data_IF_242191680423
#
_entry.id   IF_242191680423
#
_cell.length_a   1.000
_cell.length_b   1.000
_cell.length_c   1.000
_cell.angle_alpha   90.00
_cell.angle_beta   90.00
_cell.angle_gamma   90.00
#
_symmetry.space_group_name_H-M   'P 1'
#
loop_
_entity.id
_entity.type
_entity.pdbx_description
1 polymer ?
#
# COMPACT_ATOMS: atom_id res chain seq x y z
N UNK A 1 48.42 -28.35 53.36
CA UNK A 1 47.35 -28.45 51.88
C UNK A 1 46.74 -27.26 51.45
N UNK A 2 46.89 -26.87 50.24
CA UNK A 2 45.98 -25.47 49.65
C UNK A 2 45.04 -26.25 48.66
N UNK A 3 44.13 -26.33 48.70
CA UNK A 3 43.21 -26.23 48.26
C UNK A 3 42.69 -24.77 47.15
N UNK A 4 42.82 -25.22 45.77
CA UNK A 4 42.74 -24.51 44.77
C UNK A 4 41.73 -24.94 44.32
N UNK A 5 40.47 -24.11 44.16
CA UNK A 5 39.00 -23.95 43.68
C UNK A 5 39.60 -23.59 42.10
N UNK A 6 39.29 -24.12 41.40
CA UNK A 6 39.07 -24.15 39.85
C UNK A 6 37.33 -23.51 39.83
N UNK A 7 37.43 -22.42 39.14
CA UNK A 7 36.11 -21.43 39.19
C UNK A 7 36.11 -22.05 37.56
N UNK A 8 34.66 -22.27 37.04
CA UNK A 8 34.36 -22.99 35.34
C UNK A 8 33.82 -21.90 35.30
N UNK A 9 34.16 -20.57 34.63
CA UNK A 9 33.11 -19.90 33.60
C UNK A 9 32.29 -20.66 32.64
N UNK A 10 31.50 -20.85 32.81
CA UNK A 10 30.53 -21.22 31.65
C UNK A 10 30.36 -19.92 30.66
N UNK A 11 30.56 -19.96 29.59
CA UNK A 11 30.40 -18.55 28.45
C UNK A 11 29.31 -19.32 27.29
N UNK A 12 27.99 -18.94 28.12
CA UNK A 12 26.79 -19.09 27.07
C UNK A 12 27.15 -17.79 25.75
N UNK A 13 27.20 -18.64 24.74
CA UNK A 13 27.71 -18.16 23.70
C UNK A 13 26.00 -18.38 23.27
N UNK A 14 25.10 -17.29 23.36
CA UNK A 14 23.92 -16.52 22.73
C UNK A 14 24.12 -16.73 21.00
N UNK A 15 23.89 -17.72 20.25
CA UNK A 15 23.60 -17.88 18.68
C UNK A 15 22.43 -16.86 19.05
N UNK A 16 22.69 -15.79 18.23
CA UNK A 16 21.32 -15.30 17.29
C UNK A 16 21.83 -15.61 15.97
N UNK A 17 20.61 -16.43 15.96
CA UNK A 17 20.22 -16.99 14.65
C UNK A 17 19.56 -16.05 13.56
N UNK A 18 20.79 -15.68 12.65
CA UNK A 18 20.57 -14.93 11.79
C UNK A 18 19.50 -15.33 11.04
N UNK A 19 18.28 -15.09 10.61
CA UNK A 19 17.06 -15.65 10.11
C UNK A 19 17.71 -15.24 8.56
N UNK A 20 17.28 -16.22 7.15
CA UNK A 20 17.63 -16.32 6.39
C UNK A 20 17.03 -15.30 5.57
N UNK A 21 17.77 -14.30 5.07
CA UNK A 21 17.20 -13.86 3.59
C UNK A 21 16.72 -14.37 2.35
N UNK A 22 15.07 -13.82 1.85
CA UNK A 22 14.83 -14.84 0.77
C UNK A 22 15.54 -15.10 -0.73
N UNK A 23 15.92 -16.09 -0.84
CA UNK A 23 16.94 -16.21 -1.94
C UNK A 23 16.34 -15.46 -3.39
N UNK A 24 15.03 -15.49 -3.58
CA UNK A 24 14.47 -15.76 -4.37
C UNK A 24 13.44 -13.72 -4.74
N UNK A 25 13.37 -13.24 -3.22
CA UNK A 25 12.29 -12.24 -3.22
C UNK A 25 11.04 -12.85 -2.19
N UNK A 26 10.50 -12.30 -1.98
CA UNK A 26 9.33 -12.62 -0.85
C UNK A 26 8.32 -11.68 -1.28
N UNK A 27 6.83 -12.26 -0.89
CA UNK A 27 5.89 -10.98 -1.01
C UNK A 27 5.40 -11.12 0.05
N UNK A 28 4.86 -9.65 0.57
CA UNK A 28 4.23 -9.65 1.43
C UNK A 28 2.73 -9.32 1.56
N UNK A 29 1.93 -10.15 2.11
CA UNK A 29 0.55 -10.04 1.55
C UNK A 29 -0.17 -9.82 3.08
N UNK A 30 -1.21 -8.70 2.88
CA UNK A 30 -1.51 -7.93 4.04
C UNK A 30 -2.75 -8.56 3.98
N UNK A 31 -3.15 -9.71 5.22
CA UNK A 31 -4.28 -10.31 5.06
C UNK A 31 -5.61 -9.85 6.37
N UNK A 32 -6.06 -7.87 5.62
CA UNK A 32 -6.81 -7.80 6.57
C UNK A 32 -7.96 -8.43 7.47
N UNK A 33 -8.46 -9.39 7.25
CA UNK A 33 -10.48 -10.04 8.28
C UNK A 33 -9.20 -11.14 8.34
N UNK A 34 -8.26 -11.91 8.54
CA UNK A 34 -7.29 -13.13 8.74
C UNK A 34 -6.29 -12.80 9.81
N UNK A 35 -6.00 -11.09 10.27
CA UNK A 35 -5.16 -10.69 11.52
C UNK A 35 -3.68 -10.84 10.91
N UNK A 36 -3.33 -11.38 9.67
CA UNK A 36 -2.10 -11.85 9.26
C UNK A 36 -1.22 -11.11 8.30
N UNK A 37 -0.37 -11.20 8.22
CA UNK A 37 0.51 -11.46 6.49
C UNK A 37 1.07 -12.74 6.23
N UNK A 38 0.77 -12.85 5.09
CA UNK A 38 1.35 -14.21 4.51
C UNK A 38 2.71 -13.58 3.92
N UNK A 39 3.72 -14.44 4.05
CA UNK A 39 5.08 -14.78 3.23
C UNK A 39 4.76 -15.55 2.45
N UNK A 40 4.93 -15.15 1.18
CA UNK A 40 5.04 -16.08 -0.43
C UNK A 40 6.09 -15.92 -0.99
N UNK A 41 6.94 -17.10 -1.20
CA UNK A 41 8.24 -16.98 -2.14
C UNK A 41 7.82 -16.84 -3.33
N UNK A 42 8.20 -15.91 -3.77
CA UNK A 42 8.10 -15.07 -5.11
C UNK A 42 8.31 -16.12 -6.73
N UNK A 43 9.36 -17.13 -6.22
CA UNK A 43 9.86 -17.89 -6.97
C UNK A 43 8.63 -19.49 -7.39
N UNK A 44 8.45 -19.89 -6.18
CA UNK A 44 7.82 -21.25 -5.88
C UNK A 44 6.08 -20.69 -6.02
N UNK A 45 5.41 -19.42 -5.36
CA UNK A 45 4.43 -19.32 -5.31
C UNK A 45 3.79 -19.86 -4.58
N UNK A 46 4.38 -20.24 -2.98
CA UNK A 46 3.99 -20.76 -1.95
C UNK A 46 4.45 -19.57 -0.92
N UNK A 47 3.30 -19.97 0.32
CA UNK A 47 3.16 -19.39 1.70
C UNK A 47 4.28 -20.04 1.82
N UNK A 48 5.48 -19.35 2.67
CA UNK A 48 6.27 -20.11 3.23
C UNK A 48 6.20 -19.76 4.58
N UNK A 49 5.78 -18.43 5.44
CA UNK A 49 5.38 -17.85 6.35
C UNK A 49 4.19 -17.34 6.34
N UNK A 50 3.56 -17.35 7.23
CA UNK A 50 2.30 -15.99 8.32
C UNK A 50 2.28 -15.56 9.06
N UNK A 51 2.84 -14.49 9.29
CA UNK A 51 3.21 -13.64 10.87
C UNK A 51 1.70 -13.18 11.24
N UNK A 52 1.24 -13.65 12.47
CA UNK A 52 -0.02 -12.95 13.20
C UNK A 52 0.42 -11.64 13.71
N UNK A 53 -0.49 -10.60 13.32
CA UNK A 53 -0.44 -9.31 13.68
C UNK A 53 -1.68 -9.26 14.81
N UNK A 54 -1.92 -7.63 15.03
CA UNK A 54 -3.09 -7.86 16.13
C UNK A 54 -4.37 -7.69 15.84
N UNK A 55 -4.97 -7.42 14.81
CA UNK A 55 -6.32 -7.41 14.45
C UNK A 55 -6.85 -7.22 12.55
N UNK A 56 -6.12 -6.37 12.63
CA UNK A 56 -6.73 -5.55 10.68
C UNK A 56 -6.01 -4.94 10.16
N UNK A 57 -4.84 -5.96 9.96
CA UNK A 57 -3.84 -4.94 9.10
C UNK A 57 -4.55 -4.48 7.64
N UNK A 58 -4.14 -3.59 7.35
CA UNK A 58 -4.21 -3.17 5.75
C UNK A 58 -3.46 -2.62 4.60
N UNK A 59 -3.06 -1.51 4.73
CA UNK A 59 -2.14 -0.94 3.84
C UNK A 59 -0.37 -1.17 4.31
N UNK A 60 0.42 -1.21 3.48
CA UNK A 60 2.15 -1.06 4.09
C UNK A 60 2.78 0.13 2.95
N UNK A 61 3.87 0.95 3.37
CA UNK A 61 4.51 1.24 3.12
C UNK A 61 6.10 1.30 2.83
N UNK A 62 6.81 1.18 2.31
CA UNK A 62 8.46 0.98 2.37
C UNK A 62 8.71 2.61 3.22
N UNK A 63 9.79 2.87 3.66
CA UNK A 63 10.34 3.89 4.35
C UNK A 63 10.98 4.28 3.34
N UNK A 64 11.65 5.45 3.09
CA UNK A 64 12.49 6.13 2.36
C UNK A 64 13.38 5.62 2.30
N UNK A 65 14.12 5.08 3.19
CA UNK A 65 15.45 5.06 3.63
C UNK A 65 15.84 2.97 2.83
N UNK A 66 14.26 2.35 2.59
CA UNK A 66 14.72 1.27 2.21
C UNK A 66 14.47 0.16 3.39
N UNK A 67 14.65 0.40 4.84
CA UNK A 67 15.31 -0.02 5.96
C UNK A 67 13.54 -0.78 6.33
N UNK A 68 12.73 -0.50 6.55
CA UNK A 68 11.91 -0.90 6.91
C UNK A 68 10.15 -0.33 6.09
N UNK A 69 9.55 -1.73 6.06
CA UNK A 69 8.00 -1.86 5.46
C UNK A 69 7.21 -1.38 6.97
N UNK A 70 6.60 -0.38 6.35
CA UNK A 70 5.24 -0.07 7.38
C UNK A 70 4.03 -0.70 7.12
N UNK A 71 3.46 -1.19 7.90
CA UNK A 71 2.18 -1.57 7.84
C UNK A 71 1.00 -1.58 9.20
N UNK A 72 0.46 -0.84 8.75
CA UNK A 72 -0.61 0.17 9.27
C UNK A 72 -1.94 -1.36 9.37
N UNK A 73 -2.06 -1.61 11.49
CA UNK A 73 -3.16 -2.21 11.81
C UNK A 73 -4.11 -1.39 12.37
N UNK A 74 -5.44 -1.33 11.58
CA UNK A 74 -6.55 -0.15 11.67
C UNK A 74 -7.33 -0.40 12.95
N UNK A 75 -7.37 -1.85 13.69
CA UNK A 75 -8.08 -1.83 14.49
C UNK A 75 -7.12 -2.41 15.82
N UNK A 76 -6.17 -2.15 15.67
CA UNK A 76 -5.02 -2.60 16.48
C UNK A 76 -4.63 -1.45 17.22
N UNK A 77 -4.81 -0.02 16.32
CA UNK A 77 -3.99 1.60 16.55
C UNK A 77 -2.66 1.09 16.81
N UNK A 78 -1.99 1.02 15.93
CA UNK A 78 -0.24 0.28 15.32
C UNK A 78 0.05 0.39 14.24
N UNK A 79 1.30 1.19 13.62
CA UNK A 79 1.88 0.77 12.57
C UNK A 79 3.47 -0.07 13.09
N UNK A 80 3.03 -1.00 12.43
CA UNK A 80 4.16 -2.23 12.52
C UNK A 80 5.22 -1.85 11.58
N UNK A 81 6.59 -1.87 12.07
CA UNK A 81 7.90 -1.80 10.89
C UNK A 81 8.38 -3.08 11.07
N UNK A 82 8.46 -3.53 9.65
CA UNK A 82 9.65 -4.82 9.68
C UNK A 82 10.86 -4.92 8.41
N UNK A 83 11.40 -5.71 8.85
CA UNK A 83 12.46 -5.61 7.89
C UNK A 83 12.25 -6.43 6.30
N UNK A 84 12.08 -5.49 5.56
CA UNK A 84 11.71 -5.93 3.89
C UNK A 84 12.11 -7.39 3.23
N UNK A 85 13.11 -7.52 3.79
CA UNK A 85 14.35 -8.76 3.30
C UNK A 85 14.26 -10.04 4.01
N UNK A 86 14.00 -9.79 5.37
CA UNK A 86 13.84 -10.85 6.60
C UNK A 86 12.41 -10.89 7.05
N UNK A 87 11.80 -10.37 6.96
CA UNK A 87 10.06 -10.12 7.80
C UNK A 87 10.24 -9.96 8.72
N UNK A 88 11.84 -9.90 9.84
CA UNK A 88 11.79 -9.23 11.10
C UNK A 88 11.21 -8.28 11.59
N UNK A 89 10.19 -8.55 12.54
CA UNK A 89 9.31 -6.71 13.33
C UNK A 89 10.63 -6.56 13.82
N UNK A 90 10.85 -5.40 13.59
CA UNK A 90 11.56 -4.52 14.21
C UNK A 90 11.29 -3.48 14.83
N UNK A 91 9.89 -2.50 14.57
CA UNK A 91 9.36 -1.86 15.83
C UNK A 91 7.55 -2.10 15.69
N UNK A 92 7.01 -1.15 16.96
CA UNK A 92 5.71 -0.96 16.98
C UNK A 92 5.56 0.27 17.35
N UNK A 93 4.56 1.59 16.85
CA UNK A 93 4.56 2.34 17.08
C UNK A 93 2.75 2.26 17.29
N UNK A 94 2.35 3.25 18.15
CA UNK A 94 1.39 3.91 18.59
C UNK A 94 0.73 5.00 17.49
N UNK A 95 -0.70 4.11 16.71
CA UNK A 95 -0.97 5.21 15.35
C UNK A 95 -2.36 5.08 15.82
N UNK A 96 -3.71 5.94 15.74
CA UNK A 96 -4.80 5.63 15.81
C UNK A 96 -5.13 5.36 14.13
N UNK A 97 -5.95 4.19 14.29
CA UNK A 97 -6.70 3.75 12.94
C UNK A 97 -5.51 3.65 11.85
N UNK A 98 -4.35 3.37 11.24
CA UNK A 98 -3.70 3.71 10.07
C UNK A 98 -4.68 2.51 9.12
N UNK A 99 -4.90 3.42 8.38
CA UNK A 99 -6.29 2.92 7.26
C UNK A 99 -5.09 2.67 6.04
N UNK A 100 -4.83 4.03 5.66
CA UNK A 100 -3.31 3.61 4.60
C UNK A 100 -2.42 4.56 5.38
N UNK A 101 -1.24 4.43 4.84
CA UNK A 101 -0.33 5.67 5.02
C UNK A 101 1.11 5.91 4.24
N UNK A 102 1.28 6.67 3.79
CA UNK A 102 2.50 7.32 3.15
C UNK A 102 3.29 8.47 2.86
N UNK A 103 4.66 8.18 2.60
CA UNK A 103 5.46 8.97 2.25
C UNK A 103 5.25 10.13 1.35
N UNK A 104 6.01 11.47 2.08
CA UNK A 104 5.52 12.09 0.54
C UNK A 104 6.92 11.72 -0.11
N UNK A 105 7.12 12.15 -1.35
CA UNK A 105 7.95 11.85 -2.08
C UNK A 105 9.48 12.76 -1.96
N UNK A 106 9.27 13.57 -1.42
CA UNK A 106 11.22 14.08 -0.85
C UNK A 106 11.38 13.00 0.68
N UNK A 107 10.29 12.43 1.42
CA UNK A 107 10.47 11.95 2.53
C UNK A 107 10.56 12.57 3.83
N UNK A 108 9.91 13.81 3.71
CA UNK A 108 9.85 14.45 4.40
C UNK A 108 8.37 14.21 5.85
N UNK A 109 7.29 13.84 5.18
CA UNK A 109 6.20 13.85 5.69
C UNK A 109 5.85 12.25 5.73
N UNK A 110 5.15 11.70 6.57
CA UNK A 110 4.51 10.55 6.47
C UNK A 110 3.37 11.00 6.91
N UNK A 111 1.70 11.05 5.91
CA UNK A 111 0.75 10.64 6.19
C UNK A 111 -0.23 9.47 6.40
N UNK A 112 -0.82 9.59 7.33
CA UNK A 112 -1.72 8.61 7.53
C UNK A 112 -3.42 8.89 7.94
N UNK A 113 -3.72 8.01 6.53
CA UNK A 113 -5.44 8.57 6.51
C UNK A 113 -6.18 7.17 7.81
N UNK A 114 -7.15 8.06 9.23
CA UNK A 114 -7.80 6.99 9.78
C UNK A 114 -9.28 6.99 9.11
N UNK A 115 -9.55 5.77 8.58
CA UNK A 115 -11.05 5.66 7.75
C UNK A 115 -11.85 6.03 8.89
N UNK A 116 -12.16 5.01 10.11
CA UNK A 116 -13.33 4.70 10.97
C UNK A 116 -13.01 6.10 12.33
N UNK A 117 -11.83 6.25 12.35
CA UNK A 117 -11.36 7.42 12.74
C UNK A 117 -11.65 9.24 12.64
N UNK A 118 -11.97 9.65 10.82
CA UNK A 118 -12.45 10.32 10.28
C UNK A 118 -11.71 11.28 10.58
N UNK A 119 -9.76 11.09 10.43
CA UNK A 119 -9.31 11.55 10.80
C UNK A 119 -7.72 11.65 9.70
N UNK A 120 -7.28 12.70 9.17
CA UNK A 120 -5.66 12.63 8.42
C UNK A 120 -4.60 13.05 9.38
N UNK A 121 -3.61 12.60 9.78
CA UNK A 121 -2.34 12.36 10.72
C UNK A 121 -1.25 12.66 9.50
N UNK A 122 -0.48 14.06 9.89
CA UNK A 122 0.83 14.23 9.32
C UNK A 122 1.65 14.16 9.80
N UNK A 123 3.01 13.28 10.02
CA UNK A 123 3.88 13.28 10.63
C UNK A 123 5.42 13.60 10.16
N UNK A 124 6.28 14.63 11.01
CA UNK A 124 7.43 14.42 10.81
C UNK A 124 8.28 12.73 10.25
N UNK A 125 8.82 12.04 9.44
CA UNK A 125 8.92 11.10 8.54
C UNK A 125 9.91 10.54 9.20
N UNK A 126 11.33 11.28 10.23
CA UNK A 126 12.49 11.38 10.65
C UNK A 126 12.18 11.06 11.79
N UNK A 127 11.60 11.82 12.88
CA UNK A 127 11.32 11.64 13.98
C UNK A 127 10.26 10.72 14.68
N UNK A 128 9.00 10.36 13.43
CA UNK A 128 8.03 9.95 13.74
C UNK A 128 6.74 10.68 14.80
N UNK A 129 7.11 12.25 15.43
CA UNK A 129 6.12 12.78 15.85
C UNK A 129 5.23 13.63 14.98
N UNK A 130 3.93 13.40 15.42
CA UNK A 130 2.88 13.88 15.03
C UNK A 130 3.16 15.53 14.73
N UNK A 131 2.84 16.02 13.90
CA UNK A 131 3.36 17.76 13.27
C UNK A 131 1.52 17.85 13.12
N UNK A 132 0.45 17.19 12.51
CA UNK A 132 -0.64 18.03 12.09
C UNK A 132 -2.04 17.00 12.20
N UNK A 133 -2.82 17.19 12.93
CA UNK A 133 -4.43 16.07 12.73
C UNK A 133 -5.35 16.96 12.74
N UNK A 134 -5.70 16.52 11.31
CA UNK A 134 -7.28 16.49 10.62
C UNK A 134 -8.09 15.99 10.83
N UNK A 135 -9.28 16.52 11.72
CA UNK A 135 -10.56 16.01 11.94
C UNK A 135 -11.37 16.12 10.82
N UNK A 136 -11.79 14.98 10.33
CA UNK A 136 -12.34 14.84 8.87
C UNK A 136 -13.26 14.08 9.02
N UNK A 137 -15.02 14.85 9.56
CA UNK A 137 -15.82 13.10 9.36
C UNK A 137 -16.36 12.78 8.35
N UNK A 138 -15.71 12.58 7.16
CA UNK A 138 -15.70 11.86 5.68
C UNK A 138 -15.04 10.54 5.57
N UNK A 139 -14.81 9.81 6.37
CA UNK A 139 -14.35 8.39 6.17
C UNK A 139 -12.74 8.59 5.10
N UNK A 140 -11.92 9.56 5.32
CA UNK A 140 -10.41 9.31 4.63
C UNK A 140 -9.83 8.00 4.28
N UNK A 141 -9.91 7.91 2.63
CA UNK A 141 -9.45 6.31 2.88
C UNK A 141 -7.96 6.50 1.79
N UNK A 142 -8.06 6.65 0.17
CA UNK A 142 -6.65 7.00 -0.12
C UNK A 142 -6.49 8.38 -0.41
N UNK A 143 -4.77 7.82 -0.48
CA UNK A 143 -4.30 8.97 -0.89
C UNK A 143 -3.03 9.25 -1.92
N UNK A 144 -2.67 10.04 -2.63
CA UNK A 144 -1.12 10.30 -3.28
C UNK A 144 -0.71 11.84 -3.28
N UNK A 145 0.40 11.85 -4.00
CA UNK A 145 1.18 13.35 -3.66
C UNK A 145 1.06 13.97 -4.83
N UNK A 146 1.57 15.33 -4.91
CA UNK A 146 2.44 15.94 -5.82
C UNK A 146 3.49 15.57 -5.94
N UNK A 147 4.12 15.48 -6.58
CA UNK A 147 5.75 15.29 -7.16
C UNK A 147 6.73 16.18 -6.41
N UNK A 148 6.37 16.99 -6.14
CA UNK A 148 7.11 18.46 -5.37
C UNK A 148 6.55 18.26 -3.48
N UNK A 149 6.35 17.42 -3.37
CA UNK A 149 5.47 17.11 -1.92
C UNK A 149 5.05 18.61 -1.82
N UNK A 150 4.21 19.53 -2.15
CA UNK A 150 3.65 20.45 -1.83
C UNK A 150 2.36 20.18 -0.83
N UNK A 151 1.76 19.06 -1.70
CA UNK A 151 0.25 18.65 -1.57
C UNK A 151 0.06 16.93 -1.22
N UNK A 152 -0.55 16.86 -0.52
CA UNK A 152 -1.28 15.53 -0.33
C UNK A 152 -2.78 15.40 -0.91
N UNK A 153 -3.03 14.65 -1.77
CA UNK A 153 -4.56 14.67 -2.00
C UNK A 153 -5.19 13.38 -1.33
N UNK A 154 -6.36 13.71 -0.67
CA UNK A 154 -7.08 12.47 -0.11
C UNK A 154 -8.95 12.09 -0.64
N UNK A 155 -9.00 10.88 -1.04
CA UNK A 155 -10.54 10.82 -0.76
C UNK A 155 -11.08 10.51 0.50
N UNK A 156 -12.50 11.06 0.02
CA UNK A 156 -13.73 11.10 1.75
C UNK A 156 -14.34 10.51 0.80
N UNK A 157 -14.69 8.95 1.35
CA UNK A 157 -15.69 8.01 0.82
C UNK A 157 -16.69 8.14 1.44
N UNK A 158 -17.20 8.97 2.68
CA UNK A 158 -18.15 9.59 3.39
C UNK A 158 -19.17 10.32 2.96
N UNK A 159 -18.34 11.01 2.04
CA UNK A 159 -18.59 12.39 1.59
C UNK A 159 -18.83 12.65 0.28
N UNK A 160 -18.29 11.74 -0.61
CA UNK A 160 -18.43 11.91 -2.09
C UNK A 160 -17.39 12.57 -2.61
N UNK A 161 -16.11 12.78 -1.82
CA UNK A 161 -15.64 14.60 -2.16
C UNK A 161 -14.30 13.72 -2.17
N UNK A 162 -13.18 14.37 -2.78
CA UNK A 162 -11.57 14.78 -2.24
C UNK A 162 -11.38 16.22 -1.25
N UNK A 163 -10.10 16.21 -0.66
CA UNK A 163 -9.48 16.99 -0.22
C UNK A 163 -7.94 16.94 -1.15
N UNK A 164 -7.51 18.32 -0.60
CA UNK A 164 -6.30 18.46 -1.04
C UNK A 164 -5.49 19.51 0.23
N UNK A 165 -4.42 18.68 0.78
CA UNK A 165 -3.31 19.50 2.08
C UNK A 165 -2.31 19.46 1.56
N UNK A 166 -2.30 21.08 2.24
CA UNK A 166 -1.04 21.57 1.83
C UNK A 166 0.06 21.56 3.03
N UNK A 167 0.81 20.33 2.62
CA UNK A 167 1.83 20.16 3.50
C UNK A 167 3.01 20.89 4.41
N UNK A 168 3.31 22.32 3.26
CA UNK A 168 4.24 22.97 3.58
C UNK A 168 3.35 24.33 4.80
N UNK A 169 1.86 24.51 4.86
CA UNK A 169 1.43 25.33 5.81
C UNK A 169 0.82 24.34 6.40
N UNK A 170 0.53 22.91 6.51
CA UNK A 170 -0.16 21.77 7.11
C UNK A 170 -1.55 22.74 7.03
N UNK A 171 -2.22 22.71 6.19
CA UNK A 171 -3.70 23.23 6.38
C UNK A 171 -4.48 22.81 4.78
N UNK A 172 -5.70 22.84 5.20
CA UNK A 172 -6.23 21.97 3.72
C UNK A 172 -6.55 23.57 2.90
N UNK A 173 -6.61 22.62 1.64
CA UNK A 173 -6.14 23.81 0.59
C UNK A 173 -7.41 23.68 -0.16
N UNK A 174 -8.40 22.84 -0.30
CA UNK A 174 -9.71 22.60 -0.57
C UNK A 174 -10.53 21.27 -0.54
N UNK A 175 -11.48 21.18 -0.64
CA UNK A 175 -12.18 20.09 -0.46
C UNK A 175 -13.11 20.02 -1.68
N UNK A 176 -13.69 19.40 -2.60
CA UNK A 176 -14.50 18.95 -3.82
C UNK A 176 -14.98 17.98 -3.75
N UNK A 177 -16.91 18.02 -4.56
CA UNK A 177 -17.12 16.62 -5.04
C UNK A 177 -16.96 16.39 -5.74
N UNK A 178 -16.05 14.36 -6.14
CA UNK A 178 -15.92 14.45 -7.10
C UNK A 178 -16.33 13.53 -7.98
N UNK A 179 -17.24 12.32 -6.86
CA UNK A 179 -17.80 11.20 -7.44
C UNK A 179 -18.48 10.75 -6.23
N UNK A 180 -18.90 9.26 -6.57
CA UNK A 180 -19.55 8.37 -5.66
C UNK A 180 -18.70 7.30 -4.86
N UNK A 181 -18.72 7.67 -3.55
CA UNK A 181 -17.35 6.05 -2.45
C UNK A 181 -16.21 6.44 -3.30
N UNK A 182 -15.28 7.81 -3.65
CA UNK A 182 -14.07 7.90 -4.00
C UNK A 182 -13.12 6.51 -2.71
N UNK A 183 -12.17 6.31 -4.00
CA UNK A 183 -11.27 5.42 -3.27
C UNK A 183 -9.59 5.83 -3.67
N UNK A 184 -9.19 5.14 -4.66
CA UNK A 184 -7.94 5.02 -4.79
C UNK A 184 -7.73 6.47 -5.75
N UNK A 185 -6.32 6.73 -5.39
CA UNK A 185 -6.19 8.27 -5.73
C UNK A 185 -4.35 7.45 -6.28
N UNK A 186 -4.30 8.92 -7.74
CA UNK A 186 -3.08 8.65 -8.49
C UNK A 186 -2.36 9.95 -8.74
N UNK A 187 -1.60 10.52 -8.31
CA UNK A 187 -1.20 11.75 -9.29
C UNK A 187 -0.54 11.11 -10.61
N UNK A 188 -1.10 12.11 -12.05
CA UNK A 188 -0.64 11.63 -12.80
C UNK A 188 -0.69 13.04 -14.03
N UNK A 189 0.33 13.44 -14.11
CA UNK A 189 0.76 14.27 -15.85
C UNK A 189 0.26 15.47 -15.28
N UNK A 190 0.55 15.72 -13.43
CA UNK A 190 -0.23 17.27 -13.41
C UNK A 190 -2.04 17.32 -13.08
N UNK A 191 -2.55 15.94 -13.28
CA UNK A 191 -4.11 15.61 -12.88
C UNK A 191 -3.62 14.82 -11.78
N UNK A 192 -5.10 14.60 -10.66
CA UNK A 192 -5.37 13.77 -10.13
C UNK A 192 -6.25 12.45 -10.70
N UNK A 193 -6.20 11.24 -10.47
CA UNK A 193 -6.64 10.19 -11.12
C UNK A 193 -7.68 9.61 -9.75
N UNK A 194 -8.73 9.51 -9.65
CA UNK A 194 -9.25 8.59 -8.51
C UNK A 194 -10.33 7.79 -8.99
N UNK A 195 -9.93 6.91 -8.27
CA UNK A 195 -11.17 5.37 -8.72
C UNK A 195 -12.20 5.38 -7.82
N UNK A 196 -13.82 5.77 -8.70
CA UNK A 196 -14.77 5.99 -7.71
C UNK A 196 -15.25 4.71 -7.72
N UNK A 197 -15.70 4.03 -6.84
CA UNK A 197 -15.87 2.96 -6.43
C UNK A 197 -17.36 3.08 -6.81
N UNK A 198 -18.21 3.49 -6.21
CA UNK A 198 -19.37 3.96 -6.39
C UNK A 198 -19.84 3.60 -7.76
N UNK A 199 -19.49 3.95 -8.47
CA UNK A 199 -19.75 3.73 -10.00
C UNK A 199 -18.22 3.07 -10.80
N UNK A 200 -18.28 2.75 -11.98
CA UNK A 200 -18.32 2.46 -13.15
C UNK A 200 -16.88 3.47 -13.86
N UNK A 201 -16.39 4.26 -13.01
CA UNK A 201 -15.39 5.27 -13.67
C UNK A 201 -14.13 5.58 -12.74
N UNK A 202 -13.25 6.00 -13.44
CA UNK A 202 -11.97 6.81 -12.94
C UNK A 202 -12.42 8.39 -13.08
N UNK A 203 -12.41 9.10 -11.85
CA UNK A 203 -12.75 10.58 -12.63
C UNK A 203 -11.42 11.31 -12.58
N UNK A 204 -10.86 12.14 -13.44
CA UNK A 204 -9.54 13.08 -13.80
C UNK A 204 -9.87 14.46 -12.68
N UNK A 205 -9.47 14.41 -11.42
CA UNK A 205 -9.30 15.97 -10.99
C UNK A 205 -8.41 17.08 -11.04
N UNK A 206 -8.64 18.27 -11.00
CA UNK A 206 -7.87 19.59 -11.40
C UNK A 206 -6.93 19.47 -9.88
N UNK A 207 -5.80 19.47 -9.55
CA UNK A 207 -5.21 19.31 -8.39
C UNK A 207 -5.09 20.89 -8.03
N UNK A 208 -5.68 21.58 -8.58
CA UNK A 208 -5.54 23.35 -7.86
C UNK A 208 -7.30 23.60 -7.18
N UNK A 209 -8.24 23.08 -7.84
CA UNK A 209 -9.29 22.96 -7.24
C UNK A 209 -10.47 22.42 -6.79
N UNK A 210 -10.00 20.75 -7.16
CA UNK A 210 -10.36 19.83 -7.13
C UNK A 210 -11.81 19.65 -8.49
N UNK A 211 -12.13 20.39 -9.19
CA UNK A 211 -12.68 20.27 -10.48
C UNK A 211 -12.43 19.32 -10.95
N UNK A 212 -13.89 18.33 -11.25
CA UNK A 212 -13.73 17.12 -12.48
C UNK A 212 -13.79 17.70 -13.77
N UNK A 213 -12.74 16.97 -14.10
CA UNK A 213 -12.00 17.22 -16.11
C UNK A 213 -12.85 16.36 -16.95
N UNK A 214 -12.78 15.28 -16.51
CA UNK A 214 -13.06 13.51 -17.12
C UNK A 214 -13.51 12.46 -16.37
N UNK A 215 -14.30 12.08 -17.49
CA UNK A 215 -14.36 10.81 -16.41
C UNK A 215 -14.69 9.46 -17.54
N UNK A 216 -13.42 8.51 -17.07
CA UNK A 216 -13.10 7.16 -17.47
C UNK A 216 -13.70 6.28 -17.36
N UNK A 217 -14.41 5.23 -18.09
CA UNK A 217 -15.15 4.11 -17.66
C UNK A 217 -14.02 3.47 -18.04
N UNK A 218 -14.17 2.52 -16.77
CA UNK A 218 -12.88 1.14 -16.61
C UNK A 218 -14.02 -0.25 -16.27
N UNK A 219 -14.66 0.08 -15.75
CA UNK A 219 -15.16 -1.30 -15.16
C UNK A 219 -15.80 -1.34 -13.55
N UNK A 220 -16.75 -2.05 -13.13
CA UNK A 220 -17.96 -1.73 -12.27
C UNK A 220 -17.38 -1.91 -10.65
N UNK A 221 -17.18 -0.76 -10.00
CA UNK A 221 -16.38 -0.77 -8.53
C UNK A 221 -14.98 -0.69 -8.95
N UNK A 222 -14.92 0.58 -10.00
CA UNK A 222 -13.46 1.44 -9.80
C UNK A 222 -12.84 1.29 -8.23
N UNK A 223 -11.81 0.78 -7.95
CA UNK A 223 -11.42 0.63 -6.81
C UNK A 223 -9.87 1.13 -6.41
N UNK A 224 -8.78 0.84 -6.83
CA UNK A 224 -7.90 1.42 -7.13
C UNK A 224 -6.84 1.59 -8.24
N UNK A 225 -5.72 2.21 -8.23
CA UNK A 225 -5.16 2.91 -9.61
C UNK A 225 -3.44 2.42 -9.12
N UNK A 226 -3.08 2.00 -10.51
CA UNK A 226 -1.43 1.90 -10.00
C UNK A 226 -0.67 2.56 -11.17
N UNK A 227 0.65 2.71 -10.93
CA UNK A 227 1.31 3.45 -12.36
C UNK A 227 2.48 1.91 -12.53
N UNK A 228 2.43 1.39 -14.18
CA UNK A 228 3.55 0.35 -13.99
C UNK A 228 4.70 1.07 -14.12
N UNK A 229 5.70 0.38 -13.85
CA UNK A 229 7.24 1.05 -13.58
C UNK A 229 7.64 1.32 -14.68
N UNK A 230 7.30 1.46 -15.98
CA UNK A 230 8.23 2.37 -17.25
C UNK A 230 6.88 3.30 -17.22
N UNK A 231 6.25 3.62 -16.47
CA UNK A 231 5.17 4.93 -16.38
C UNK A 231 4.31 4.97 -18.37
N UNK A 232 3.56 3.38 -18.58
CA UNK A 232 3.08 3.25 -19.95
C UNK A 232 1.68 3.08 -19.39
N UNK A 233 1.48 2.44 -18.52
CA UNK A 233 0.25 1.84 -18.09
C UNK A 233 -0.22 2.55 -17.08
N UNK A 234 -1.45 2.85 -16.76
CA UNK A 234 -2.56 2.76 -16.01
C UNK A 234 -2.94 1.69 -15.15
N UNK A 235 -2.66 0.85 -14.40
CA UNK A 235 -3.75 -0.81 -13.79
C UNK A 235 -4.67 -0.16 -12.85
N UNK A 236 -6.22 -0.12 -13.17
CA UNK A 236 -7.44 0.20 -12.32
C UNK A 236 -8.02 -1.19 -11.95
N UNK A 237 -7.68 -1.53 -10.76
CA UNK A 237 -8.50 -2.74 -10.26
C UNK A 237 -10.34 -2.48 -10.18
N UNK A 238 -11.33 -2.40 -10.65
CA UNK A 238 -12.79 -2.84 -10.78
C UNK A 238 -13.59 -4.25 -9.67
N UNK A 239 -13.15 -3.91 -8.49
CA UNK A 239 -13.65 -4.88 -7.14
C UNK A 239 -14.42 -5.45 -7.36
N UNK A 240 -15.80 -4.89 -7.87
CA UNK A 240 -17.26 -5.33 -7.95
C UNK A 240 -16.95 -6.22 -8.97
N UNK A 241 -16.89 -5.88 -10.54
CA UNK A 241 -16.32 -6.51 -11.97
C UNK A 241 -15.89 -8.01 -11.73
N UNK A 242 -14.91 -7.71 -10.82
CA UNK A 242 -14.01 -8.83 -11.07
C UNK A 242 -12.79 -8.41 -11.83
N UNK A 243 -12.90 -7.61 -12.33
CA UNK A 243 -11.63 -7.21 -13.27
C UNK A 243 -10.28 -6.42 -13.69
N UNK A 244 -9.47 -6.11 -13.73
CA UNK A 244 -8.50 -5.52 -13.58
C UNK A 244 -8.15 -4.57 -15.13
N UNK A 245 -8.19 -3.79 -14.94
CA UNK A 245 -8.45 -2.86 -16.87
C UNK A 245 -6.95 -1.93 -16.55
N UNK A 246 -6.49 -2.34 -18.09
CA UNK A 246 -5.28 -1.51 -18.27
C UNK A 246 -5.65 0.10 -18.96
N UNK A 247 -5.17 1.41 -19.05
CA UNK A 247 -4.96 2.37 -19.66
C UNK A 247 -3.74 2.74 -19.77
N UNK A 248 -4.21 3.47 -21.47
CA UNK A 248 -3.12 4.08 -21.99
C UNK A 248 -2.23 5.40 -21.28
N UNK A 249 -0.84 5.32 -20.70
CA UNK A 249 -1.01 6.49 -19.27
C UNK A 249 -0.92 8.02 -20.29
N UNK A 250 -0.66 7.94 -21.51
CA UNK A 250 -0.20 9.40 -22.03
C UNK A 250 -1.51 9.62 -22.39
N UNK A 251 -2.75 8.44 -22.61
CA UNK A 251 -4.11 8.93 -23.65
C UNK A 251 -5.39 9.03 -22.46
N UNK A 252 -4.96 8.30 -21.56
CA UNK A 252 -5.87 7.83 -20.45
C UNK A 252 -6.98 6.83 -21.04
N UNK A 253 -6.57 6.66 -22.61
CA UNK A 253 -7.56 5.18 -23.10
C UNK A 253 -7.76 4.19 -22.20
N UNK A 254 -8.75 3.19 -22.13
CA UNK A 254 -8.63 2.09 -22.08
C UNK A 254 -7.75 0.95 -23.20
N UNK A 255 -7.25 0.07 -22.69
CA UNK A 255 -6.50 -0.87 -23.70
C UNK A 255 -6.69 -2.16 -23.45
N UNK A 256 -7.06 -3.05 -22.46
CA UNK A 256 -7.50 -3.99 -21.93
C UNK A 256 -8.11 -4.44 -20.48
N UNK A 257 -9.06 -4.85 -21.03
CA UNK A 257 -9.78 -5.88 -19.48
C UNK A 257 -9.55 -6.90 -19.26
N UNK A 258 -8.89 -7.69 -17.49
CA UNK A 258 -8.37 -8.83 -17.26
C UNK A 258 -9.36 -8.97 -16.61
N UNK A 259 -9.98 -10.85 -16.55
CA UNK A 259 -10.65 -11.35 -15.66
C UNK A 259 -10.55 -11.49 -14.66
N UNK A 260 -10.62 -11.20 -13.54
CA UNK A 260 -10.09 -11.51 -12.53
C UNK A 260 -10.65 -11.74 -10.73
N UNK A 261 -11.41 -12.53 -10.77
CA UNK A 261 -12.75 -12.76 -10.49
C UNK A 261 -12.01 -13.06 -8.58
N UNK A 262 -12.94 -12.40 -7.82
CA UNK A 262 -12.98 -12.53 -6.19
C UNK A 262 -12.32 -11.26 -5.83
N UNK A 263 -12.85 -9.79 -5.96
CA UNK A 263 -12.69 -8.50 -6.10
C UNK A 263 -10.87 -8.31 -5.83
N UNK A 264 -10.52 -7.95 -7.55
CA UNK A 264 -9.01 -7.25 -7.35
C UNK A 264 -9.24 -6.37 -6.05
N UNK A 265 -7.80 -6.15 -5.74
CA UNK A 265 -8.09 -4.79 -5.08
C UNK A 265 -6.45 -4.34 -5.03
N UNK A 266 -5.71 -4.84 -4.62
CA UNK A 266 -3.89 -4.12 -4.49
C UNK A 266 -3.25 -4.90 -5.44
N UNK A 267 -2.39 -3.89 -6.64
CA UNK A 267 -1.39 -4.00 -7.26
C UNK A 267 0.44 -4.09 -6.86
N UNK A 268 1.33 -4.98 -6.96
CA UNK A 268 2.46 -4.80 -7.00
C UNK A 268 2.98 -5.59 -8.41
N UNK A 269 4.38 -4.54 -9.10
CA UNK A 269 4.88 -5.10 -9.85
C UNK A 269 5.84 -6.08 -9.84
N UNK A 270 6.18 -7.74 -10.60
CA UNK A 270 6.84 -8.14 -10.13
C UNK A 270 8.25 -7.65 -11.75
N UNK A 271 9.56 -8.24 -11.18
CA UNK A 271 10.67 -7.95 -11.93
C UNK A 271 10.67 -8.60 -13.00
N UNK A 272 9.71 -9.81 -13.28
CA UNK A 272 9.63 -10.67 -14.70
C UNK A 272 8.54 -9.80 -15.61
N UNK A 273 7.67 -8.99 -15.28
CA UNK A 273 6.99 -7.77 -15.69
C UNK A 273 5.47 -8.61 -15.72
N UNK A 274 5.22 -9.66 -14.41
CA UNK A 274 3.93 -9.88 -13.76
C UNK A 274 3.20 -9.48 -13.28
N UNK A 275 2.05 -8.98 -12.56
CA UNK A 275 1.49 -8.18 -12.07
C UNK A 275 0.37 -9.43 -10.78
N UNK A 276 0.80 -9.21 -9.15
CA UNK A 276 0.35 -9.74 -7.95
C UNK A 276 0.05 -8.86 -7.62
N UNK A 277 -2.18 -9.48 -8.22
CA UNK A 277 -2.92 -8.74 -7.50
C UNK A 277 -3.95 -9.78 -6.51
N UNK A 278 -3.82 -8.85 -5.22
CA UNK A 278 -4.45 -9.67 -4.13
C UNK A 278 -6.03 -9.55 -4.49
N UNK A 279 -7.13 -10.36 -4.33
CA UNK A 279 -8.66 -11.07 -4.47
C UNK A 279 -8.94 -11.20 -3.20
N UNK A 280 -9.54 -9.96 -3.05
CA UNK A 280 -9.65 -9.43 -1.26
C UNK A 280 -11.31 -10.96 -1.42
N UNK A 281 -11.98 -11.06 -2.13
CA UNK A 281 -12.78 -11.81 -1.47
C UNK A 281 -13.19 -13.46 -1.43
N UNK A 282 -11.53 -13.97 -1.99
CA UNK A 282 -11.43 -15.32 -2.75
C UNK A 282 -9.92 -15.57 -1.85
N UNK A 283 -9.55 -14.95 -0.77
CA UNK A 283 -8.40 -15.66 0.25
C UNK A 283 -7.12 -15.91 -0.95
N UNK A 284 -7.29 -15.23 -2.50
CA UNK A 284 -6.05 -15.72 -2.97
C UNK A 284 -5.06 -14.12 -3.48
N UNK A 285 -4.36 -14.47 -4.00
CA UNK A 285 -3.42 -13.76 -4.85
C UNK A 285 -3.52 -14.08 -5.90
N UNK A 286 -3.96 -13.51 -7.42
CA UNK A 286 -3.85 -13.62 -9.24
C UNK A 286 -1.50 -13.41 -9.29
N UNK A 287 -1.15 -14.03 -10.12
CA UNK A 287 0.28 -13.82 -10.24
C UNK A 287 0.01 -13.54 -11.60
N UNK A 288 -0.65 -12.19 -12.79
CA UNK A 288 -0.61 -12.46 -14.05
C UNK A 288 0.30 -12.02 -15.09
N UNK A 289 -0.09 -12.63 -15.69
CA UNK A 289 0.77 -12.10 -17.42
C UNK A 289 -0.16 -11.02 -17.71
N UNK A 290 0.66 -10.26 -17.93
CA UNK A 290 -0.59 -8.91 -18.64
C UNK A 290 -0.53 -9.35 -20.66
N UNK A 291 0.51 -10.37 -21.16
CA UNK A 291 0.83 -10.73 -22.62
C UNK A 291 -0.17 -11.34 -22.49
N UNK A 292 -0.38 -12.26 -21.84
CA UNK A 292 -1.31 -13.60 -22.35
C UNK A 292 -3.17 -13.11 -21.57
N UNK A 293 -2.79 -12.80 -20.67
CA UNK A 293 -3.94 -12.53 -19.47
C UNK A 293 -4.02 -13.66 -18.83
N UNK A 294 -3.33 -14.80 -18.78
CA UNK A 294 -3.56 -16.06 -17.93
C UNK A 294 -2.97 -15.75 -16.05
N UNK A 295 -2.84 -16.23 -15.24
CA UNK A 295 -2.73 -15.84 -14.12
C UNK A 295 -2.30 -17.19 -13.33
N UNK A 296 -1.65 -17.83 -12.41
CA UNK A 296 -1.15 -18.07 -11.65
C UNK A 296 -1.48 -17.81 -10.14
N UNK A 297 -2.66 -19.01 -9.55
CA UNK A 297 -3.13 -18.42 -8.13
C UNK A 297 -2.45 -18.77 -6.76
N UNK A 298 -2.27 -18.09 -5.39
CA UNK A 298 -2.09 -18.25 -4.53
C UNK A 298 -2.52 -18.11 -3.26
N UNK A 299 -2.77 -19.37 -2.30
CA UNK A 299 -3.15 -19.05 -1.80
C UNK A 299 -2.66 -18.49 -0.48
N UNK A 300 -3.58 -17.58 0.50
CA UNK A 300 -3.05 -16.96 1.29
C UNK A 300 -3.85 -16.76 2.37
N UNK A 301 -3.95 -15.88 3.49
CA UNK A 301 -5.22 -15.52 4.64
C UNK A 301 -6.21 -14.68 4.43
N UNK A 302 -7.47 -14.32 4.86
CA UNK A 302 -8.35 -14.53 4.77
C UNK A 302 -8.65 -12.54 4.29
N UNK A 303 -9.49 -12.07 3.19
CA UNK A 303 -9.25 -10.68 2.87
C UNK A 303 -8.06 -10.05 2.64
N UNK A 304 -7.03 -10.50 1.65
CA UNK A 304 -5.87 -10.21 1.37
C UNK A 304 -6.04 -8.66 0.63
N UNK A 305 -5.29 -8.03 0.81
CA UNK A 305 -5.57 -6.55 0.94
C UNK A 305 -4.25 -5.64 0.48
N UNK A 306 -3.48 -5.38 1.14
CA UNK A 306 -1.97 -4.61 0.83
C UNK A 306 -0.92 -5.51 -0.20
N UNK A 307 0.16 -5.16 -0.46
CA UNK A 307 0.76 -5.77 -1.26
C UNK A 307 2.32 -5.05 -1.02
N UNK A 308 3.11 -5.88 -0.95
CA UNK A 308 4.88 -5.70 -1.29
C UNK A 308 5.28 -6.69 -1.73
N UNK A 309 6.06 -6.27 -2.75
CA UNK A 309 7.40 -7.86 -3.10
C UNK A 309 8.79 -7.13 -3.02
N UNK A 310 9.06 -7.63 -1.88
CA UNK A 310 10.17 -7.66 -1.18
C UNK A 310 11.51 -8.09 -2.49
N UNK A 311 12.25 -7.47 -3.03
CA UNK A 311 13.20 -7.80 -4.48
C UNK A 311 14.31 -8.27 -3.73
N UNK A 312 14.99 -9.27 -4.14
CA UNK A 312 16.33 -9.94 -4.17
C UNK A 312 17.56 -8.89 -3.52
N UNK A 313 18.03 -9.02 -2.53
CA UNK A 313 18.75 -8.14 -1.43
C UNK A 313 20.02 -7.55 -2.34
N UNK A 314 19.79 -6.89 -3.81
CA UNK A 314 20.51 -5.81 -4.12
C UNK A 314 19.60 -4.32 -4.94
N UNK A 315 18.75 -4.96 -4.97
CA UNK A 315 17.72 -4.29 -5.92
C UNK A 315 16.53 -2.70 -4.92
N UNK A 316 17.13 -2.84 -3.79
CA UNK A 316 15.85 -2.29 -2.45
C UNK A 316 16.27 -0.77 -2.88
N UNK A 317 17.64 -0.22 -3.74
CA UNK A 317 17.98 1.08 -3.63
C UNK A 317 16.75 1.65 -4.72
N UNK A 318 15.78 0.91 -5.79
CA UNK A 318 15.31 2.28 -6.68
C UNK A 318 13.96 2.06 -6.83
N UNK A 319 13.02 1.39 -5.89
CA UNK A 319 11.64 1.67 -5.65
C UNK A 319 11.02 2.62 -4.35
N UNK A 320 12.53 3.42 -4.02
CA UNK A 320 11.95 4.46 -2.89
C UNK A 320 12.54 5.64 -3.68
N UNK A 321 12.14 5.80 -4.97
CA UNK A 321 12.00 7.46 -5.57
C UNK A 321 10.91 7.30 -6.56
N UNK A 322 9.79 7.37 -5.98
CA UNK A 322 8.77 7.91 -7.22
C UNK A 322 7.54 7.69 -6.49
#
# INVERSE_FOLDING_TARGET
MRVTRAVCLALSLLLLSALPAFASGVAFIINSGGASISLVDMSSLKEVRRIPVLREPHHCALAPDGRSLLVGDTVGNEVLFFDPLTAALQKRMPVADPYQLGFSPNGKFLVVNGLARNQVDVYDAASMQLLKRFPIASMPSHMDYAPDSSRVFVSLQGTDSMMAIDLNRLAVAWTAKIGKTPAGVLWHNGKVLVADMGTDYVVVVDPVDGRVTERIHTGKGAHNLFMSPDHKIIWVNNRIGGTTTSLDAATLTPIRSYAIAGGPDDIAFAPDGRLWVTRRFAEKVAVLDPKTGEYDTVDVGRSPHGLFLSPKGSAAASVAAR
#
